data_IF_338988788279
#
_entry.id   IF_338988788279
#
_cell.length_a   1.000
_cell.length_b   1.000
_cell.length_c   1.000
_cell.angle_alpha   90.00
_cell.angle_beta   90.00
_cell.angle_gamma   90.00
#
_symmetry.space_group_name_H-M   'P 1'
#
loop_
_entity.id
_entity.type
_entity.pdbx_description
1 polymer ?
#
# COMPACT_ATOMS: atom_id res chain seq x y z
N UNK A 1 -30.27 -5.23 47.98
CA UNK A 1 -30.78 -5.06 49.84
C UNK A 1 -29.93 -5.92 50.51
N UNK A 2 -29.46 -4.94 51.30
CA UNK A 2 -28.86 -5.86 52.92
C UNK A 2 -29.45 -5.94 53.46
N UNK A 3 -29.14 -7.33 54.40
CA UNK A 3 -29.78 -8.30 54.81
C UNK A 3 -29.73 -8.29 56.15
N UNK A 4 -30.21 -8.02 57.05
CA UNK A 4 -29.66 -8.06 58.54
C UNK A 4 -30.56 -9.69 59.32
N UNK A 5 -29.41 -10.55 59.35
CA UNK A 5 -30.01 -11.84 59.48
C UNK A 5 -29.45 -12.14 60.89
N UNK A 6 -29.18 -11.22 61.57
CA UNK A 6 -29.44 -11.64 62.84
C UNK A 6 -29.63 -10.15 63.66
N UNK A 7 -30.56 -10.59 64.98
CA UNK A 7 -31.28 -9.02 65.60
C UNK A 7 -29.99 -8.87 66.82
N UNK A 8 -29.76 -7.99 67.67
CA UNK A 8 -28.94 -7.88 68.32
C UNK A 8 -30.37 -7.64 69.25
N UNK A 9 -29.87 -8.32 70.66
CA UNK A 9 -30.36 -8.52 71.67
C UNK A 9 -29.73 -7.30 72.92
N UNK A 10 -30.55 -6.32 73.19
CA UNK A 10 -30.26 -5.18 73.95
C UNK A 10 -30.98 -6.06 75.94
N UNK A 11 -29.66 -5.31 76.40
CA UNK A 11 -30.02 -5.76 77.87
C UNK A 11 -31.15 -4.64 78.77
N UNK A 12 -32.03 -4.62 79.59
CA UNK A 12 -32.62 -4.14 80.45
C UNK A 12 -31.66 -2.69 80.65
N UNK A 13 -32.24 -1.80 80.75
CA UNK A 13 -31.39 -0.48 80.74
C UNK A 13 -30.53 -0.07 80.45
N UNK A 14 -30.17 -0.83 78.80
CA UNK A 14 -29.19 -0.65 78.11
C UNK A 14 -29.24 0.49 77.06
N UNK A 15 -28.73 1.70 76.82
CA UNK A 15 -29.23 2.63 76.05
C UNK A 15 -28.94 2.49 74.80
N UNK A 16 -29.73 2.51 73.64
CA UNK A 16 -29.71 2.14 72.27
C UNK A 16 -29.07 3.94 71.48
N UNK A 17 -27.70 3.46 71.72
CA UNK A 17 -26.91 4.54 70.78
C UNK A 17 -26.77 4.43 69.25
N UNK A 18 -26.76 5.79 68.55
CA UNK A 18 -26.21 5.25 66.97
C UNK A 18 -25.57 4.95 66.74
N UNK A 19 -24.28 4.07 67.65
CA UNK A 19 -23.16 3.79 67.09
C UNK A 19 -23.60 2.04 67.06
N UNK A 20 -24.55 1.71 68.46
CA UNK A 20 -25.02 0.14 68.54
C UNK A 20 -26.03 -0.15 67.27
N UNK A 21 -26.49 0.66 66.99
CA UNK A 21 -27.27 0.86 65.92
C UNK A 21 -26.39 0.97 64.75
N UNK A 22 -25.63 1.46 64.34
CA UNK A 22 -24.45 1.29 62.73
C UNK A 22 -23.78 0.11 63.15
N UNK A 23 -23.65 -0.36 64.47
CA UNK A 23 -22.59 -1.42 64.27
C UNK A 23 -23.72 -2.84 63.53
N UNK A 24 -25.10 -2.66 63.89
CA UNK A 24 -25.82 -3.81 63.33
C UNK A 24 -26.61 -3.59 61.94
N UNK A 25 -26.17 -2.50 61.14
CA UNK A 25 -25.98 -2.36 59.98
C UNK A 25 -24.84 -2.36 59.02
N UNK A 26 -23.57 -2.49 59.65
CA UNK A 26 -22.47 -2.71 59.06
C UNK A 26 -22.21 -4.17 59.67
N UNK A 27 -22.63 -4.79 60.03
CA UNK A 27 -22.56 -6.49 60.17
C UNK A 27 -23.86 -6.64 58.92
N UNK A 28 -24.60 -5.65 58.56
CA UNK A 28 -25.78 -6.77 57.39
C UNK A 28 -24.83 -6.91 55.86
N UNK A 29 -24.86 -8.54 55.59
CA UNK A 29 -24.04 -8.72 54.19
C UNK A 29 -24.74 -8.14 52.89
N UNK A 30 -24.46 -8.08 51.69
CA UNK A 30 -24.83 -7.69 51.00
C UNK A 30 -24.77 -9.16 50.35
N UNK A 31 -25.65 -9.81 49.75
CA UNK A 31 -25.77 -11.07 49.46
C UNK A 31 -26.08 -11.33 47.58
N UNK A 32 -26.18 -10.25 47.26
CA UNK A 32 -26.29 -9.89 45.53
C UNK A 32 -26.30 -9.02 45.25
N UNK A 33 -26.31 -7.77 44.10
CA UNK A 33 -26.10 -6.83 43.73
C UNK A 33 -27.14 -6.92 42.53
N UNK A 34 -28.50 -6.32 42.99
CA UNK A 34 -29.51 -6.44 41.68
C UNK A 34 -29.79 -4.98 40.75
N UNK A 35 -29.97 -4.93 39.61
CA UNK A 35 -30.31 -3.65 38.96
C UNK A 35 -30.90 -2.76 39.86
N UNK A 36 -32.08 -2.86 40.31
CA UNK A 36 -32.55 -1.85 41.14
C UNK A 36 -31.62 -1.46 42.35
N UNK A 37 -30.24 -1.87 42.78
CA UNK A 37 -29.88 -1.48 43.70
C UNK A 37 -28.38 -0.43 42.97
N UNK A 38 -27.86 -0.24 42.13
CA UNK A 38 -27.42 0.51 40.91
C UNK A 38 -28.55 1.47 39.42
N UNK A 39 -28.42 2.71 40.01
CA UNK A 39 -29.20 3.92 39.35
C UNK A 39 -28.20 4.02 37.90
N UNK A 40 -28.79 4.49 37.05
CA UNK A 40 -28.55 4.69 35.85
C UNK A 40 -27.64 5.69 35.99
N UNK A 41 -26.24 5.39 35.12
CA UNK A 41 -25.09 6.42 35.25
C UNK A 41 -23.96 6.23 36.26
N UNK A 42 -24.14 5.02 37.31
CA UNK A 42 -23.99 5.07 39.13
C UNK A 42 -22.40 4.32 38.67
N UNK A 43 -22.32 3.89 37.62
CA UNK A 43 -20.68 2.93 37.33
C UNK A 43 -19.77 3.87 36.40
N UNK A 44 -19.05 4.91 37.06
CA UNK A 44 -18.41 5.78 36.39
C UNK A 44 -16.82 5.42 35.84
N UNK A 45 -15.92 5.68 35.21
CA UNK A 45 -15.10 5.41 35.36
C UNK A 45 -14.12 5.54 36.13
N UNK A 46 -14.23 5.98 37.06
CA UNK A 46 -13.56 6.58 38.93
C UNK A 46 -13.92 5.28 39.32
N UNK A 47 -14.75 4.28 39.28
CA UNK A 47 -15.55 3.32 40.34
C UNK A 47 -14.48 1.98 39.11
N UNK A 48 -14.22 2.36 38.12
CA UNK A 48 -13.70 0.55 36.97
C UNK A 48 -12.57 1.32 36.82
N UNK A 49 -11.50 0.94 38.11
CA UNK A 49 -10.14 1.23 37.65
C UNK A 49 -9.19 0.40 36.36
N UNK A 50 -8.21 1.17 35.83
CA UNK A 50 -7.68 1.17 34.36
C UNK A 50 -7.28 -0.69 34.46
N UNK A 51 -7.40 -1.23 33.33
CA UNK A 51 -7.23 -2.28 32.65
C UNK A 51 -8.22 -3.62 33.71
N UNK A 52 -9.31 -2.76 34.76
CA UNK A 52 -9.89 -4.28 35.39
C UNK A 52 -11.31 -5.05 34.31
N UNK A 53 -11.60 -4.65 33.38
CA UNK A 53 -12.33 -4.99 32.32
C UNK A 53 -11.48 -5.90 31.34
N UNK A 54 -11.32 -7.19 32.45
CA UNK A 54 -10.38 -7.95 31.80
C UNK A 54 -10.82 -8.88 30.57
N UNK A 55 -10.41 -9.83 29.65
CA UNK A 55 -11.30 -10.96 28.83
C UNK A 55 -12.40 -11.49 29.28
N UNK A 56 -11.98 -12.41 30.79
CA UNK A 56 -12.74 -12.89 31.07
C UNK A 56 -14.37 -12.36 31.82
N UNK A 57 -14.52 -11.03 31.81
CA UNK A 57 -14.95 -10.04 31.91
C UNK A 57 -16.24 -10.02 31.01
N UNK A 58 -15.71 -9.96 29.93
CA UNK A 58 -16.07 -9.83 28.49
C UNK A 58 -16.56 -10.96 27.96
N UNK A 59 -17.59 -11.84 27.91
CA UNK A 59 -18.29 -13.14 27.13
C UNK A 59 -17.86 -13.26 26.24
N UNK A 60 -17.92 -14.16 25.15
CA UNK A 60 -17.06 -14.38 23.67
C UNK A 60 -18.02 -13.94 22.64
N UNK A 61 -17.72 -13.47 22.05
CA UNK A 61 -18.98 -12.49 20.90
C UNK A 61 -19.50 -11.82 21.43
N UNK A 62 -19.59 -11.04 22.83
CA UNK A 62 -20.52 -9.83 23.49
C UNK A 62 -20.24 -8.76 22.89
N UNK A 63 -18.66 -8.53 22.01
CA UNK A 63 -18.13 -6.96 21.74
C UNK A 63 -18.58 -7.20 20.20
N UNK A 64 -20.13 -7.17 19.57
CA UNK A 64 -20.29 -7.31 18.10
C UNK A 64 -19.88 -6.29 17.31
N UNK A 65 -20.30 -6.03 16.08
CA UNK A 65 -20.05 -5.13 15.51
C UNK A 65 -20.87 -3.78 15.37
N UNK A 66 -22.04 -4.33 15.43
CA UNK A 66 -23.01 -2.56 16.26
C UNK A 66 -22.38 -2.06 17.69
N UNK A 67 -21.22 -2.51 18.78
CA UNK A 67 -20.63 -1.88 19.41
C UNK A 67 -19.41 -1.10 19.42
N UNK A 68 -19.08 -1.43 17.82
CA UNK A 68 -17.65 -0.55 17.47
C UNK A 68 -18.17 0.57 16.54
N UNK A 69 -17.87 1.29 16.70
CA UNK A 69 -18.41 2.56 15.77
C UNK A 69 -17.55 2.28 14.59
N UNK A 70 -17.80 3.02 13.32
CA UNK A 70 -17.28 2.61 12.01
C UNK A 70 -16.17 3.41 12.20
N UNK A 71 -14.60 2.75 11.63
CA UNK A 71 -13.47 3.46 11.72
C UNK A 71 -13.27 3.38 13.44
N UNK A 72 -13.52 2.82 14.38
CA UNK A 72 -12.99 2.81 15.11
C UNK A 72 -11.46 1.94 15.74
N UNK A 73 -11.68 0.75 15.14
CA UNK A 73 -10.45 -0.01 14.49
C UNK A 73 -9.82 0.19 13.35
N UNK A 74 -8.66 1.16 13.78
CA UNK A 74 -7.85 1.97 12.79
C UNK A 74 -6.96 1.16 11.78
N UNK A 75 -5.90 0.82 11.45
CA UNK A 75 -5.13 -0.13 10.76
C UNK A 75 -3.99 -0.11 11.71
N UNK A 76 -3.78 0.86 12.90
CA UNK A 76 -2.44 0.63 13.37
C UNK A 76 -3.32 0.08 14.80
N UNK A 77 -4.26 -0.62 15.06
CA UNK A 77 -4.88 -1.26 15.96
C UNK A 77 -4.92 -2.72 15.72
N UNK A 78 -4.44 -3.25 14.33
CA UNK A 78 -4.52 -4.00 14.03
C UNK A 78 -3.03 -4.68 13.64
N UNK A 79 -2.53 -6.18 14.11
CA UNK A 79 -1.41 -6.25 13.79
C UNK A 79 -1.12 -6.29 11.74
N UNK A 80 -0.22 -6.62 11.93
CA UNK A 80 0.32 -6.62 10.91
C UNK A 80 -0.21 -7.88 9.42
N UNK A 81 -0.39 -8.70 10.16
CA UNK A 81 -1.22 -9.75 9.56
C UNK A 81 -1.87 -10.04 9.05
N UNK A 82 -2.91 -9.24 9.89
CA UNK A 82 -4.21 -8.85 9.50
C UNK A 82 -4.23 -7.24 8.07
N UNK A 83 -3.16 -7.14 7.68
CA UNK A 83 -3.04 -5.74 7.20
C UNK A 83 -3.04 -6.88 5.19
N UNK A 84 -4.51 -6.89 4.63
CA UNK A 84 -5.05 -7.19 3.21
C UNK A 84 -3.66 -6.83 2.34
N UNK A 85 -3.45 -5.68 2.17
CA UNK A 85 -2.26 -4.98 1.36
C UNK A 85 -1.36 -4.36 2.26
N UNK A 86 0.07 -5.20 2.03
CA UNK A 86 0.91 -4.29 2.83
C UNK A 86 1.27 -2.82 2.31
N UNK A 87 2.34 -2.36 3.22
CA UNK A 87 2.32 -1.11 3.45
C UNK A 87 3.71 -1.03 1.82
N UNK A 88 3.85 -0.27 1.32
CA UNK A 88 4.33 -0.11 -0.21
C UNK A 88 4.23 -1.11 -1.47
N UNK A 89 3.35 -2.15 -1.08
CA UNK A 89 2.68 -2.15 -2.22
C UNK A 89 2.15 -0.90 -3.57
N UNK A 90 2.59 -1.88 -4.62
CA UNK A 90 1.92 -0.85 -5.79
C UNK A 90 1.02 -1.64 -6.80
N UNK A 91 -0.09 -0.72 -7.23
CA UNK A 91 -1.22 -0.83 -8.09
C UNK A 91 -2.22 -0.56 -8.67
N UNK A 92 -2.26 -0.74 -9.91
CA UNK A 92 -3.18 0.09 -11.18
C UNK A 92 -4.71 0.22 -10.73
N UNK A 93 -4.99 1.42 -10.31
CA UNK A 93 -6.41 1.93 -10.32
C UNK A 93 -6.95 2.31 -11.31
N UNK A 94 -8.21 2.12 -11.28
CA UNK A 94 -8.82 2.68 -12.63
C UNK A 94 -9.57 4.06 -12.16
N UNK A 95 -9.53 4.70 -11.37
CA UNK A 95 -10.09 6.00 -10.99
C UNK A 95 -9.12 7.05 -11.07
N UNK A 96 -9.40 8.76 -11.34
CA UNK A 96 -7.92 9.66 -11.39
C UNK A 96 -7.69 10.31 -10.05
N UNK A 97 -7.56 9.44 -8.66
CA UNK A 97 -7.29 10.01 -7.65
C UNK A 97 -7.05 8.76 -7.13
N UNK A 98 -5.87 9.00 -6.17
CA UNK A 98 -5.71 7.91 -5.16
C UNK A 98 -6.73 7.84 -3.91
N UNK A 99 -7.18 6.12 -3.63
CA UNK A 99 -7.95 6.35 -2.67
C UNK A 99 -7.44 6.52 -1.13
N UNK A 100 -8.01 6.84 0.09
CA UNK A 100 -7.77 6.70 1.64
C UNK A 100 -6.95 6.05 1.86
N UNK A 101 -5.64 6.06 2.43
CA UNK A 101 -4.75 4.93 2.49
C UNK A 101 -3.88 4.67 1.41
N UNK A 102 -3.82 5.39 0.28
CA UNK A 102 -3.08 5.35 -0.75
C UNK A 102 -2.75 6.69 -1.76
N UNK A 103 -1.21 6.36 -1.79
CA UNK A 103 -0.48 8.12 -2.61
C UNK A 103 -0.44 7.86 -4.13
N UNK A 104 -0.32 8.52 -5.09
CA UNK A 104 -0.37 8.48 -6.11
C UNK A 104 1.08 7.77 -6.38
N UNK A 105 1.39 6.87 -7.81
CA UNK A 105 2.95 6.73 -8.09
C UNK A 105 3.12 7.83 -9.13
N UNK A 106 3.56 8.97 -8.66
CA UNK A 106 3.84 10.51 -9.56
C UNK A 106 5.18 10.89 -8.79
N UNK A 107 5.97 10.11 -8.24
CA UNK A 107 7.53 11.04 -7.45
C UNK A 107 7.00 12.02 -6.79
N UNK A 108 6.15 12.30 -5.84
CA UNK A 108 5.76 13.28 -5.87
C UNK A 108 6.80 12.68 -3.89
N UNK A 109 6.81 14.09 -3.48
CA UNK A 109 7.94 13.79 -2.29
C UNK A 109 6.99 14.17 -0.35
N UNK A 110 7.64 12.87 0.57
CA UNK A 110 6.48 13.11 1.90
C UNK A 110 8.03 13.19 2.38
N UNK A 111 7.47 12.82 4.12
CA UNK A 111 8.13 13.26 4.93
C UNK A 111 8.45 12.01 5.56
N UNK A 112 9.64 12.06 6.12
CA UNK A 112 9.97 10.41 6.52
C UNK A 112 9.63 10.27 8.10
N UNK A 113 8.61 11.03 8.35
CA UNK A 113 8.11 11.04 9.57
C UNK A 113 6.93 11.75 9.75
N UNK A 114 6.17 11.01 10.88
CA UNK A 114 4.44 11.20 10.99
C UNK A 114 3.82 9.88 10.40
N UNK A 115 2.58 10.44 9.58
CA UNK A 115 1.86 9.78 8.86
C UNK A 115 2.65 8.93 7.93
N UNK A 116 3.73 8.85 7.34
CA UNK A 116 4.45 8.26 6.03
C UNK A 116 5.57 7.55 6.67
N UNK A 117 5.73 7.18 7.97
CA UNK A 117 7.14 6.92 8.58
C UNK A 117 7.08 5.35 8.25
N UNK A 118 6.01 4.46 8.41
CA UNK A 118 5.84 2.93 7.63
C UNK A 118 5.79 2.89 6.29
N UNK A 119 5.61 3.77 5.50
CA UNK A 119 6.07 4.14 4.00
C UNK A 119 7.86 3.91 3.80
N UNK A 120 8.06 4.89 4.84
CA UNK A 120 9.36 5.41 4.48
C UNK A 120 10.31 4.07 4.74
N UNK A 121 10.13 3.29 6.13
CA UNK A 121 9.93 2.17 6.45
C UNK A 121 10.56 1.14 5.39
N UNK A 122 9.58 0.80 4.23
CA UNK A 122 9.12 0.15 3.60
C UNK A 122 10.04 0.46 2.23
N UNK A 123 10.09 1.08 1.65
CA UNK A 123 10.80 1.68 0.82
C UNK A 123 11.92 2.62 0.22
N UNK A 124 12.36 3.28 1.90
CA UNK A 124 13.39 3.97 1.83
C UNK A 124 13.53 5.32 1.12
N UNK A 125 14.77 5.38 0.43
CA UNK A 125 15.43 6.49 -0.33
C UNK A 125 15.31 5.77 -1.80
N UNK A 126 14.79 4.82 -2.65
CA UNK A 126 14.84 4.28 -3.37
C UNK A 126 14.60 5.41 -5.14
N UNK A 127 13.75 6.27 -4.80
CA UNK A 127 12.83 7.14 -5.95
C UNK A 127 13.38 8.14 -5.38
N UNK A 128 14.40 8.59 -4.52
CA UNK A 128 14.59 9.99 -4.18
C UNK A 128 14.60 10.43 -2.76
N UNK A 129 15.72 11.15 -2.71
CA UNK A 129 15.79 11.70 -0.93
C UNK A 129 15.91 13.16 -1.01
N UNK A 130 15.22 13.92 -0.28
CA UNK A 130 15.17 15.41 -0.71
C UNK A 130 14.78 16.24 0.88
N UNK A 131 14.14 17.55 0.76
CA UNK A 131 14.01 18.46 1.86
C UNK A 131 12.80 19.17 1.54
N UNK A 132 12.00 18.83 0.76
CA UNK A 132 10.21 18.59 0.75
C UNK A 132 10.23 20.00 -0.13
N UNK A 133 11.12 20.09 -0.66
CA UNK A 133 11.23 21.67 -1.72
C UNK A 133 11.42 21.27 -3.04
N UNK A 134 11.41 20.17 -3.21
CA UNK A 134 11.92 19.32 -4.91
C UNK A 134 13.19 19.05 -5.09
N UNK A 135 14.64 19.74 -4.05
CA UNK A 135 15.76 19.61 -3.81
C UNK A 135 16.26 18.24 -3.54
N UNK A 136 17.78 18.00 -3.17
CA UNK A 136 18.35 16.83 -2.71
C UNK A 136 18.57 17.13 -0.87
N UNK A 137 18.34 16.41 -0.08
CA UNK A 137 18.22 16.09 1.06
C UNK A 137 17.78 15.17 2.22
N UNK A 138 17.73 15.12 3.48
CA UNK A 138 17.48 14.10 4.00
C UNK A 138 16.47 13.89 5.00
N UNK A 139 15.47 14.76 4.53
CA UNK A 139 14.27 14.45 5.81
C UNK A 139 13.00 14.33 5.17
N UNK A 140 12.70 14.55 3.62
CA UNK A 140 11.86 13.39 2.82
C UNK A 140 12.14 12.63 1.66
N UNK A 141 11.30 11.24 1.17
CA UNK A 141 11.96 10.55 0.77
C UNK A 141 10.72 10.65 -0.50
N UNK A 142 10.86 10.21 -1.78
CA UNK A 142 10.23 10.24 -3.22
C UNK A 142 9.34 8.71 -3.48
N UNK A 143 7.94 8.40 -3.31
CA UNK A 143 7.06 7.60 -4.36
C UNK A 143 7.71 7.30 -5.42
N UNK A 144 7.86 6.34 -5.91
CA UNK A 144 7.86 6.26 -7.40
C UNK A 144 7.34 6.60 -8.63
N UNK A 145 7.62 7.26 -9.80
CA UNK A 145 6.88 7.87 -10.59
C UNK A 145 7.10 7.08 -12.17
N UNK A 146 5.76 6.14 -11.80
CA UNK A 146 5.63 5.02 -12.82
C UNK A 146 4.69 6.00 -14.02
N UNK A 147 4.42 7.08 -14.18
CA UNK A 147 3.55 7.69 -15.58
C UNK A 147 4.69 7.55 -16.59
N UNK A 148 4.17 6.79 -17.80
CA UNK A 148 4.75 6.35 -18.68
C UNK A 148 5.66 5.09 -18.78
N UNK A 149 6.12 4.50 -17.97
CA UNK A 149 6.62 3.74 -17.63
C UNK A 149 5.85 2.28 -17.61
N UNK A 150 6.51 1.24 -18.38
CA UNK A 150 6.08 -0.22 -18.09
C UNK A 150 6.86 -0.71 -17.17
N UNK A 151 5.83 -1.46 -16.16
CA UNK A 151 6.70 -2.26 -14.77
C UNK A 151 7.28 -3.56 -15.30
N UNK A 152 8.38 -4.14 -14.86
CA UNK A 152 8.72 -5.14 -15.43
C UNK A 152 9.46 -6.01 -13.79
N UNK A 153 9.61 -6.91 -13.80
CA UNK A 153 10.29 -8.05 -12.35
C UNK A 153 11.73 -7.74 -12.41
N UNK A 154 12.19 -7.58 -11.32
CA UNK A 154 13.82 -6.53 -11.53
C UNK A 154 14.71 -8.00 -11.15
N UNK A 155 15.64 -7.92 -11.56
CA UNK A 155 16.78 -8.75 -11.06
C UNK A 155 16.98 -9.67 -12.51
N UNK A 156 17.61 -10.73 -12.17
CA UNK A 156 17.77 -11.64 -13.51
C UNK A 156 16.91 -12.98 -13.20
N UNK A 157 16.01 -13.59 -14.24
CA UNK A 157 15.57 -14.51 -14.36
C UNK A 157 16.05 -16.07 -14.07
N UNK A 158 15.47 -16.88 -13.81
CA UNK A 158 16.46 -18.84 -13.49
C UNK A 158 17.14 -18.83 -15.07
N UNK A 159 16.11 -18.62 -16.03
CA UNK A 159 17.00 -18.69 -17.65
C UNK A 159 18.13 -17.81 -17.67
N UNK A 160 18.87 -17.16 -16.81
CA UNK A 160 19.80 -16.00 -16.93
C UNK A 160 19.91 -14.75 -17.69
N UNK A 161 18.47 -13.97 -17.87
CA UNK A 161 18.03 -13.32 -18.92
C UNK A 161 17.72 -12.17 -17.28
N UNK A 162 18.75 -11.03 -17.90
CA UNK A 162 18.44 -10.09 -16.77
C UNK A 162 17.83 -9.09 -17.02
N UNK A 163 17.20 -8.43 -16.35
CA UNK A 163 16.30 -7.22 -16.06
C UNK A 163 16.78 -6.04 -15.47
N UNK A 164 15.87 -5.18 -15.71
CA UNK A 164 16.55 -3.81 -14.99
C UNK A 164 17.08 -3.83 -13.57
N UNK A 165 18.22 -2.89 -13.20
CA UNK A 165 18.19 -2.81 -11.82
C UNK A 165 17.20 -2.49 -10.70
N UNK A 166 16.59 -2.80 -10.01
CA UNK A 166 15.58 -2.90 -9.08
C UNK A 166 15.73 -0.95 -9.07
N UNK A 167 14.32 -0.37 -9.00
CA UNK A 167 14.14 0.75 -9.09
C UNK A 167 14.76 2.10 -9.68
N UNK A 168 15.30 1.32 -10.79
CA UNK A 168 16.37 2.26 -11.74
C UNK A 168 15.14 1.99 -13.36
N UNK A 169 14.84 3.20 -13.42
CA UNK A 169 13.86 3.52 -15.63
C UNK A 169 15.35 3.07 -16.29
N UNK A 170 14.53 2.52 -17.03
CA UNK A 170 15.39 2.22 -18.06
C UNK A 170 15.00 2.62 -19.51
N UNK A 171 15.83 3.27 -20.53
CA UNK A 171 15.47 3.76 -21.57
C UNK A 171 14.95 2.57 -22.54
N UNK A 172 13.72 2.85 -22.94
CA UNK A 172 13.09 2.18 -24.54
C UNK A 172 14.60 1.32 -25.44
N UNK A 173 14.40 0.70 -25.94
CA UNK A 173 15.56 -0.59 -26.83
C UNK A 173 14.59 -1.51 -27.66
N UNK A 174 15.56 -1.39 -28.95
CA UNK A 174 14.91 -2.53 -29.71
C UNK A 174 16.18 -3.42 -29.78
N UNK A 175 15.77 -4.64 -30.14
CA UNK A 175 16.56 -5.97 -30.41
C UNK A 175 16.87 -5.63 -31.29
N UNK A 176 18.68 -5.72 -31.48
CA UNK A 176 19.58 -5.40 -32.38
C UNK A 176 19.06 -6.51 -33.41
N UNK A 177 19.28 -5.78 -34.91
CA UNK A 177 18.23 -6.50 -36.28
C UNK A 177 19.11 -5.58 -37.46
N UNK A 178 19.34 -6.60 -38.35
CA UNK A 178 19.63 -6.24 -39.89
C UNK A 178 19.12 -6.04 -40.70
N UNK A 179 19.09 -5.27 -42.03
CA UNK A 179 18.02 -5.79 -43.27
C UNK A 179 18.95 -6.01 -44.30
N UNK A 180 18.68 -6.66 -45.34
CA UNK A 180 19.61 -7.30 -46.20
C UNK A 180 18.75 -7.07 -47.57
N UNK A 181 19.24 -5.90 -48.81
CA UNK A 181 18.77 -5.90 -50.03
C UNK A 181 19.43 -6.64 -51.22
N UNK A 182 18.69 -7.52 -51.59
CA UNK A 182 19.52 -7.88 -53.05
C UNK A 182 19.06 -6.48 -54.36
N UNK A 183 20.35 -5.95 -54.49
CA UNK A 183 20.01 -5.39 -56.13
C UNK A 183 20.61 -6.42 -56.97
N UNK A 184 19.91 -6.50 -58.62
CA UNK A 184 20.01 -7.35 -59.38
C UNK A 184 21.30 -7.08 -60.05
N UNK A 185 22.26 -7.58 -59.78
CA UNK A 185 24.34 -7.89 -60.71
C UNK A 185 23.95 -8.59 -61.99
N UNK A 186 23.84 -7.96 -62.85
CA UNK A 186 24.01 -8.99 -63.90
C UNK A 186 25.44 -8.68 -64.12
N UNK A 187 25.65 -10.40 -63.72
CA UNK A 187 26.84 -10.84 -64.15
C UNK A 187 27.71 -11.87 -65.21
N UNK A 188 26.98 -11.65 -66.53
CA UNK A 188 27.41 -12.28 -67.48
C UNK A 188 26.66 -11.80 -68.59
N UNK A 189 26.85 -10.93 -69.82
CA UNK A 189 26.15 -10.80 -70.86
C UNK A 189 27.21 -11.68 -71.95
N UNK A 190 26.45 -13.24 -72.03
CA UNK A 190 27.00 -13.60 -73.21
C UNK A 190 27.10 -12.63 -74.45
N UNK A 191 28.00 -13.15 -75.35
CA UNK A 191 28.51 -12.17 -76.09
C UNK A 191 27.57 -11.85 -77.14
N UNK A 192 27.07 -10.68 -77.20
CA UNK A 192 25.46 -9.96 -78.32
C UNK A 192 25.61 -10.48 -79.41
N UNK A 193 24.94 -11.32 -80.25
CA UNK A 193 24.76 -11.39 -81.50
C UNK A 193 24.76 -10.38 -82.25
N UNK A 194 25.40 -9.86 -83.63
CA UNK A 194 25.33 -9.09 -84.33
C UNK A 194 23.97 -8.28 -84.67
N UNK A 195 23.05 -7.16 -84.27
CA UNK A 195 21.95 -6.85 -84.57
C UNK A 195 21.04 -6.89 -83.71
N UNK A 196 21.05 -7.31 -82.31
CA UNK A 196 20.38 -7.36 -81.21
C UNK A 196 20.66 -5.67 -80.30
N UNK A 197 19.89 -5.04 -80.42
CA UNK A 197 19.75 -3.51 -80.25
C UNK A 197 18.95 -3.66 -78.46
N UNK A 198 20.47 -4.44 -77.35
CA UNK A 198 19.93 -3.80 -76.12
C UNK A 198 20.04 -2.54 -75.58
N UNK A 199 18.92 -1.73 -74.94
CA UNK A 199 18.96 -0.53 -74.21
C UNK A 199 19.86 -1.01 -73.59
N UNK A 200 20.94 0.33 -73.29
CA UNK A 200 22.16 0.35 -72.79
C UNK A 200 21.80 0.26 -71.33
N UNK A 201 22.14 -0.08 -70.43
CA UNK A 201 21.65 -0.32 -69.53
C UNK A 201 22.96 -0.14 -68.73
N UNK A 202 23.41 1.43 -69.34
CA UNK A 202 24.33 2.26 -68.13
C UNK A 202 23.88 2.70 -67.39
N UNK A 203 23.08 1.79 -66.48
CA UNK A 203 22.86 1.94 -64.78
C UNK A 203 24.45 1.44 -64.52
N UNK A 204 25.09 2.57 -63.82
CA UNK A 204 25.99 2.48 -63.06
C UNK A 204 26.20 1.75 -61.92
N UNK A 205 26.45 -0.04 -62.00
CA UNK A 205 26.52 -0.82 -60.79
C UNK A 205 27.44 -0.10 -59.48
N UNK A 206 26.67 0.82 -58.77
CA UNK A 206 27.69 1.32 -57.72
C UNK A 206 27.57 0.06 -56.75
N UNK A 207 28.86 0.01 -56.38
CA UNK A 207 29.09 -1.44 -55.00
C UNK A 207 28.50 -0.55 -53.90
N UNK A 208 28.75 0.69 -53.70
CA UNK A 208 27.65 1.64 -52.86
C UNK A 208 26.53 1.83 -52.66
N UNK A 209 25.64 1.68 -53.39
CA UNK A 209 24.32 1.62 -53.34
C UNK A 209 23.71 1.62 -52.64
N UNK A 210 23.34 2.08 -51.49
CA UNK A 210 22.93 2.52 -50.39
C UNK A 210 21.15 2.41 -50.63
N UNK A 211 20.30 0.95 -50.50
CA UNK A 211 18.86 1.37 -50.44
C UNK A 211 18.09 1.62 -49.48
N UNK A 212 18.34 3.32 -48.97
CA UNK A 212 17.50 3.31 -47.59
C UNK A 212 16.20 2.93 -47.51
N UNK A 213 15.59 2.47 -46.37
CA UNK A 213 14.20 3.06 -46.29
C UNK A 213 13.50 3.67 -45.79
N UNK A 214 12.53 4.40 -46.09
CA UNK A 214 12.00 6.08 -45.16
C UNK A 214 11.86 5.35 -43.54
N UNK A 215 11.57 6.42 -42.75
CA UNK A 215 11.47 6.24 -41.38
C UNK A 215 10.00 6.44 -41.85
N UNK A 216 9.29 5.24 -40.94
CA UNK A 216 7.63 5.39 -40.61
C UNK A 216 7.52 4.62 -39.30
N UNK A 217 6.73 5.51 -38.21
CA UNK A 217 6.33 5.02 -37.25
C UNK A 217 5.84 6.73 -36.58
N UNK A 218 5.60 6.22 -34.92
CA UNK A 218 6.23 7.31 -34.43
C UNK A 218 6.93 7.96 -33.17
N UNK A 219 7.26 8.87 -32.45
CA UNK A 219 8.31 9.21 -31.47
C UNK A 219 8.43 7.87 -30.10
N UNK A 220 6.92 7.09 -30.11
CA UNK A 220 7.75 6.10 -29.34
C UNK A 220 6.91 4.38 -29.97
N UNK A 221 7.81 3.56 -29.89
CA UNK A 221 7.29 2.09 -29.87
C UNK A 221 6.69 1.22 -28.54
N UNK A 222 5.63 1.59 -28.77
CA UNK A 222 4.79 0.61 -27.83
C UNK A 222 3.38 -0.49 -28.32
N UNK A 223 3.42 -1.42 -27.62
CA UNK A 223 2.29 -2.07 -27.95
C UNK A 223 0.83 -1.47 -27.97
N UNK A 224 -0.11 -1.84 -28.23
CA UNK A 224 -1.50 -1.27 -27.45
C UNK A 224 -1.40 -1.10 -26.05
N UNK A 225 -1.46 0.08 -25.61
CA UNK A 225 -2.03 0.03 -24.34
C UNK A 225 -2.72 1.06 -23.27
N UNK A 226 -3.44 1.12 -22.08
CA UNK A 226 -4.22 1.66 -21.73
C UNK A 226 -3.65 2.34 -20.56
N UNK A 227 -3.93 3.93 -19.91
CA UNK A 227 -3.18 4.10 -18.94
C UNK A 227 -4.25 4.04 -18.00
N UNK A 228 -3.80 3.75 -16.59
CA UNK A 228 -4.52 3.86 -14.99
C UNK A 228 -3.49 3.94 -13.75
N UNK A 229 -3.91 4.91 -13.02
CA UNK A 229 -3.34 5.33 -12.18
C UNK A 229 -2.54 4.43 -11.14
N UNK A 230 -1.80 4.39 -11.20
CA UNK A 230 -0.53 3.85 -10.23
C UNK A 230 -1.15 4.38 -8.88
N UNK A 231 -0.87 3.52 -7.75
CA UNK A 231 -0.94 4.01 -6.52
C UNK A 231 -0.30 3.45 -5.53
N UNK A 232 0.61 3.76 -4.43
CA UNK A 232 0.94 2.95 -3.15
C UNK A 232 0.59 3.02 -2.17
N UNK A 233 0.72 2.04 -1.08
CA UNK A 233 -0.16 2.19 0.28
C UNK A 233 0.53 2.71 0.89
N UNK A 234 0.85 3.30 1.90
CA UNK A 234 1.18 3.94 3.26
C UNK A 234 0.56 4.14 4.12
#
# INVERSE_FOLDING_TARGET
MALVTKGRTFVSGEVVTPTKLNSLVDSATVTQIQTADISDAQITTAKIADSNVTSAKIADSNVTTAKIADGAITGAKLNSSVILVPTGAVMPFAMNSAPSGWLAADGTEYSKTGTYATLFAAIGVTYGETNGAGGVGTTHFRVPDLRGYFVRGAGTNSDGIASGTFGVKQADDFKSHNHTSSTIVVRNIAPIPTGWNVPNLAGNLDPNNTVTTTSTGGTETRPRNIAMLYCIKF
#
